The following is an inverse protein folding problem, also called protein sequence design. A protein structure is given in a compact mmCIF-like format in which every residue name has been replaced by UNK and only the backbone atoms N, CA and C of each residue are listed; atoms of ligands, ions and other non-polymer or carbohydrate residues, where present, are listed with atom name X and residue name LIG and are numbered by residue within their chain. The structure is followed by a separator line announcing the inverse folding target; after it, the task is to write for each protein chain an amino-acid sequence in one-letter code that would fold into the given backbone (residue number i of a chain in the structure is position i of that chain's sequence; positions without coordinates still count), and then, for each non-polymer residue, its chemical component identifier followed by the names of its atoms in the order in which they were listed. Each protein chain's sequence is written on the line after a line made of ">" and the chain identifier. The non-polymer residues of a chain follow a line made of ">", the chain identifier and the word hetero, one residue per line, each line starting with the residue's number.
data_IF_668712957603
#
_entry.id   IF_668712957603
#
_cell.length_a   1.000
_cell.length_b   1.000
_cell.length_c   1.000
_cell.angle_alpha   90.00
_cell.angle_beta   90.00
_cell.angle_gamma   90.00
#
_symmetry.space_group_name_H-M   'P 1'
#
loop_
_entity.id
_entity.type
_entity.pdbx_description
1 polymer ?
#
# COMPACT_ATOMS: atom_id res chain seq x y z
N UNK A 1 -2.15 6.74 19.52
CA UNK A 1 -1.08 8.10 19.29
C UNK A 1 -1.58 9.07 19.55
N UNK A 2 -1.65 10.17 20.11
CA UNK A 2 -1.76 11.64 19.76
C UNK A 2 -0.58 12.31 18.65
N UNK A 3 -1.69 13.02 17.90
CA UNK A 3 -0.90 13.51 16.67
C UNK A 3 -0.29 12.60 15.36
N UNK A 4 -0.79 11.49 15.26
CA UNK A 4 -0.63 10.68 14.23
C UNK A 4 -1.24 10.97 12.66
N UNK A 5 -0.68 11.24 12.04
CA UNK A 5 -1.18 11.67 9.92
C UNK A 5 -0.56 10.63 9.33
N UNK A 6 -1.62 10.63 8.19
CA UNK A 6 -1.26 9.90 6.66
C UNK A 6 0.63 9.89 6.56
N UNK A 7 1.46 11.12 6.90
CA UNK A 7 2.39 11.47 6.83
C UNK A 7 3.81 11.23 7.75
N UNK A 8 3.29 10.58 8.77
CA UNK A 8 3.75 10.02 10.10
C UNK A 8 4.53 8.89 9.96
N UNK A 9 4.41 7.81 9.43
CA UNK A 9 5.35 7.04 9.12
C UNK A 9 6.38 6.90 8.03
N UNK A 10 5.71 7.57 6.95
CA UNK A 10 6.68 8.15 6.13
C UNK A 10 7.46 9.07 6.68
N UNK A 11 7.76 10.21 6.83
CA UNK A 11 8.15 11.16 7.51
C UNK A 11 9.42 10.69 8.79
N UNK A 12 9.35 9.46 9.63
CA UNK A 12 9.73 8.96 10.33
C UNK A 12 10.91 7.66 9.56
N UNK A 13 10.34 7.36 8.81
CA UNK A 13 11.07 6.02 8.35
C UNK A 13 12.13 6.12 6.71
N UNK A 14 11.53 7.30 6.23
CA UNK A 14 12.36 7.55 4.82
C UNK A 14 13.85 7.17 4.57
N UNK A 15 14.31 7.53 6.02
CA UNK A 15 15.64 7.90 5.88
C UNK A 15 16.23 6.30 5.68
N UNK A 16 15.74 5.09 5.99
CA UNK A 16 16.21 3.26 6.23
C UNK A 16 14.79 2.60 5.12
N UNK A 17 14.20 3.58 4.42
CA UNK A 17 12.56 2.94 3.70
C UNK A 17 13.46 1.68 2.87
N UNK A 18 14.24 2.24 1.91
CA UNK A 18 14.90 1.28 1.05
C UNK A 18 15.77 -0.01 1.31
N UNK A 19 16.09 0.39 2.56
CA UNK A 19 17.00 -0.73 3.25
C UNK A 19 16.34 -1.79 3.73
N UNK A 20 15.07 -1.43 4.40
CA UNK A 20 14.01 -2.16 5.20
C UNK A 20 13.52 -2.92 4.73
N UNK A 21 12.95 -2.29 3.65
CA UNK A 21 11.94 -2.84 2.56
C UNK A 21 12.29 -3.26 1.40
N UNK A 22 13.36 -4.23 1.18
CA UNK A 22 13.65 -4.58 -0.20
C UNK A 22 12.30 -6.05 -0.68
N UNK A 23 11.17 -5.38 -1.33
CA UNK A 23 10.44 -6.36 -1.92
C UNK A 23 11.16 -7.22 -2.99
N UNK A 24 11.01 -8.59 -2.28
CA UNK A 24 11.61 -9.67 -3.44
C UNK A 24 10.48 -9.53 -4.93
N UNK A 25 11.45 -9.63 -5.94
CA UNK A 25 10.97 -9.71 -7.19
C UNK A 25 10.12 -8.49 -7.81
N UNK A 26 10.38 -7.16 -7.47
CA UNK A 26 9.80 -6.16 -7.84
C UNK A 26 9.44 -6.22 -9.65
N UNK A 27 10.72 -6.66 -10.34
CA UNK A 27 10.97 -7.23 -11.88
C UNK A 27 8.77 -7.86 -12.17
N UNK A 28 8.89 -8.91 -11.55
CA UNK A 28 7.87 -9.09 -11.79
C UNK A 28 6.72 -8.65 -11.44
N UNK A 29 6.49 -7.96 -10.11
CA UNK A 29 5.35 -6.98 -9.69
C UNK A 29 4.87 -5.91 -10.90
N UNK A 30 6.15 -5.25 -11.16
CA UNK A 30 5.94 -4.39 -12.70
C UNK A 30 5.41 -5.00 -13.76
N UNK A 31 5.93 -6.12 -14.08
CA UNK A 31 5.00 -6.82 -15.00
C UNK A 31 3.60 -7.25 -14.49
N UNK A 32 3.10 -7.46 -13.82
CA UNK A 32 1.98 -7.72 -13.86
C UNK A 32 1.20 -6.23 -13.76
N UNK A 33 1.72 -5.29 -13.31
CA UNK A 33 0.68 -4.01 -13.31
C UNK A 33 1.11 -3.14 -14.82
N UNK A 34 1.83 -3.39 -15.47
CA UNK A 34 2.27 -2.92 -17.00
C UNK A 34 1.14 -3.53 -17.40
N UNK A 35 0.89 -5.22 -17.81
CA UNK A 35 0.01 -5.95 -18.23
C UNK A 35 -1.12 -5.22 -17.58
N UNK A 36 -2.17 -5.25 -16.46
CA UNK A 36 -3.07 -4.41 -15.92
C UNK A 36 -3.56 -2.83 -16.68
N UNK A 37 -2.20 -1.89 -16.51
CA UNK A 37 -2.31 -0.68 -17.10
C UNK A 37 -2.75 -0.55 -18.95
N UNK A 38 -2.51 -1.80 -19.85
CA UNK A 38 -2.52 -2.02 -20.70
C UNK A 38 -2.07 -0.80 -21.90
N UNK A 39 -0.89 -0.39 -21.89
CA UNK A 39 -0.69 1.10 -21.72
C UNK A 39 -1.41 2.41 -21.83
N UNK A 40 -1.75 2.08 -20.63
CA UNK A 40 -2.68 3.43 -20.47
C UNK A 40 -2.33 3.83 -18.92
N UNK A 41 -2.69 5.15 -18.81
CA UNK A 41 -2.24 6.00 -17.40
C UNK A 41 -2.25 4.84 -15.82
N UNK A 42 -1.52 5.24 -15.27
CA UNK A 42 -1.36 4.46 -14.10
C UNK A 42 -1.11 5.25 -12.82
N UNK A 43 -1.90 5.04 -11.56
CA UNK A 43 -1.94 6.17 -11.04
C UNK A 43 -1.06 5.23 -9.56
N UNK A 44 -0.44 5.22 -8.40
CA UNK A 44 -0.02 4.86 -7.69
C UNK A 44 -0.64 5.26 -6.03
N UNK A 45 -1.09 4.92 -5.47
CA UNK A 45 -1.52 5.07 -4.34
C UNK A 45 -0.35 4.94 -2.71
N UNK A 46 0.08 6.11 -2.50
CA UNK A 46 1.25 6.02 -1.23
C UNK A 46 2.49 5.27 -2.24
N UNK A 47 2.82 6.33 -2.95
CA UNK A 47 4.29 6.21 -3.99
C UNK A 47 5.61 5.71 -3.15
N UNK A 48 5.08 6.23 -1.94
CA UNK A 48 6.69 6.56 -1.50
C UNK A 48 7.81 6.58 -1.86
N UNK A 49 8.84 6.11 -2.02
CA UNK A 49 10.16 5.90 -2.71
C UNK A 49 9.98 5.73 -3.69
N UNK A 50 8.93 5.44 -4.55
CA UNK A 50 9.15 5.29 -6.14
C UNK A 50 9.52 3.52 -6.73
N UNK A 51 9.45 2.85 -5.45
CA UNK A 51 9.71 1.18 -6.01
C UNK A 51 9.02 0.78 -7.06
N UNK A 52 8.24 1.24 -7.34
CA UNK A 52 7.53 0.31 -8.54
C UNK A 52 6.46 1.75 -9.66
N UNK A 53 6.76 2.77 -9.12
CA UNK A 53 6.28 3.91 -9.76
C UNK A 53 7.51 4.15 -10.96
N UNK A 54 8.77 4.08 -10.67
CA UNK A 54 9.67 4.70 -11.37
C UNK A 54 9.98 3.41 -12.15
N UNK A 55 10.34 2.10 -12.05
CA UNK A 55 10.26 1.12 -12.91
C UNK A 55 9.58 0.91 -14.47
N UNK A 56 7.91 1.48 -13.83
CA UNK A 56 6.48 1.30 -14.68
C UNK A 56 6.84 2.43 -15.44
N UNK A 57 7.22 4.28 -15.22
CA UNK A 57 8.04 4.70 -16.13
C UNK A 57 8.54 4.83 -16.92
N UNK A 58 10.05 3.91 -16.50
CA UNK A 58 11.09 3.73 -17.35
C UNK A 58 10.40 2.69 -18.18
N UNK A 59 9.33 2.03 -18.48
CA UNK A 59 8.92 1.26 -19.44
C UNK A 59 7.93 2.36 -20.06
N UNK A 60 7.86 3.30 -20.05
CA UNK A 60 7.30 4.35 -20.66
C UNK A 60 5.54 4.32 -20.72
N UNK A 61 5.41 4.00 -19.51
CA UNK A 61 3.88 4.05 -18.79
C UNK A 61 4.07 5.98 -18.26
N UNK A 62 2.79 6.27 -18.61
CA UNK A 62 2.58 7.88 -18.21
C UNK A 62 2.09 7.09 -16.44
N UNK A 63 2.94 7.22 -15.71
CA UNK A 63 2.46 6.98 -14.08
C UNK A 63 2.65 8.45 -13.10
N UNK A 64 1.49 8.72 -12.42
CA UNK A 64 0.89 9.32 -11.34
C UNK A 64 1.79 8.88 -9.71
N UNK A 65 1.97 9.70 -9.00
CA UNK A 65 1.83 8.94 -7.55
C UNK A 65 0.74 9.63 -6.56
N UNK A 66 0.36 9.44 -5.49
CA UNK A 66 0.08 9.91 -3.75
C UNK A 66 0.87 9.99 -3.52
N UNK A 67 1.29 11.00 -2.52
CA UNK A 67 1.98 10.72 -1.76
C UNK A 67 1.94 11.88 -0.16
N UNK A 68 1.76 11.54 1.02
CA UNK A 68 1.70 12.37 2.24
C UNK A 68 2.75 12.71 2.25
N UNK A 69 4.05 12.07 2.61
CA UNK A 69 5.41 12.29 3.13
C UNK A 69 6.01 12.88 2.44
N UNK A 70 6.66 14.40 2.72
CA UNK A 70 7.42 15.08 1.46
C UNK A 70 9.01 14.50 2.29
N UNK A 71 9.08 13.89 3.18
CA UNK A 71 10.57 12.82 3.08
C UNK A 71 10.35 11.69 2.46
N UNK A 72 9.67 11.22 1.82
CA UNK A 72 9.34 9.86 1.15
C UNK A 72 9.71 10.25 -0.57
N UNK A 73 8.60 11.76 -0.82
CA UNK A 73 8.88 12.56 -2.00
C UNK A 73 10.29 13.36 -2.06
N UNK A 74 10.90 13.88 -1.26
CA UNK A 74 12.51 13.48 -2.01
C UNK A 74 13.29 12.49 -1.62
N UNK A 75 12.99 11.33 -1.14
CA UNK A 75 13.71 10.22 -1.52
C UNK A 75 13.08 9.66 -3.28
N UNK A 76 12.30 9.91 -3.45
CA UNK A 76 11.66 9.46 -5.07
C UNK A 76 12.44 10.68 -5.67
N UNK A 77 12.66 11.90 -5.27
CA UNK A 77 13.43 13.07 -6.65
C UNK A 77 15.05 12.22 -6.56
N UNK A 78 15.34 11.85 -5.59
CA UNK A 78 16.70 11.69 -5.87
C UNK A 78 17.04 10.24 -6.48
N UNK A 79 16.02 9.77 -7.23
CA UNK A 79 16.49 8.81 -7.65
C UNK A 79 15.95 8.87 -9.15
N UNK A 80 16.83 8.11 -10.20
CA UNK A 80 16.39 8.23 -11.99
C UNK A 80 15.50 8.10 -12.19
N UNK A 81 14.88 9.37 -13.00
CA UNK A 81 13.61 9.34 -13.31
C UNK A 81 12.25 10.00 -12.30
N UNK A 82 13.33 10.15 -10.63
CA UNK A 82 12.14 10.60 -10.01
C UNK A 82 11.61 11.98 -10.17
N UNK A 83 12.45 12.80 -10.61
CA UNK A 83 11.85 14.14 -10.78
C UNK A 83 10.88 15.03 -11.68
N UNK A 84 10.39 13.65 -12.77
CA UNK A 84 9.46 14.11 -13.80
C UNK A 84 8.30 12.71 -13.63
N UNK A 85 8.36 12.14 -12.10
CA UNK A 85 7.23 12.16 -12.19
C UNK A 85 6.53 12.40 -11.65
N UNK A 86 5.21 12.94 -11.86
CA UNK A 86 4.13 13.80 -11.14
C UNK A 86 3.85 12.65 -10.11
N UNK A 87 3.59 13.68 -8.68
CA UNK A 87 3.42 13.31 -7.53
C UNK A 87 2.49 14.62 -6.78
N UNK A 88 1.12 13.90 -6.48
CA UNK A 88 0.17 15.09 -5.46
C UNK A 88 0.37 14.78 -3.95
N UNK A 89 0.84 15.67 -3.20
CA UNK A 89 0.64 15.82 -2.03
C UNK A 89 -0.19 15.50 -1.38
N UNK A 90 -0.61 14.51 -0.42
CA UNK A 90 -1.61 14.20 0.46
C UNK A 90 -2.04 12.92 1.02
N UNK A 91 -2.88 12.81 1.46
CA UNK A 91 -3.74 11.02 1.73
C UNK A 91 -4.41 11.04 0.29
N UNK A 92 -3.93 9.68 0.18
CA UNK A 92 -5.28 9.52 -0.89
C UNK A 92 -6.45 8.76 -0.85
N UNK A 93 -6.69 8.67 0.26
CA UNK A 93 -8.21 8.92 0.56
C UNK A 93 -8.94 10.10 -0.07
N UNK A 94 -8.71 10.88 -0.35
CA UNK A 94 -9.18 12.27 -0.42
C UNK A 94 -8.45 13.47 -1.18
N UNK A 95 -7.44 13.04 -2.05
CA UNK A 95 -6.82 13.72 -3.10
C UNK A 95 -7.01 13.67 -4.12
N UNK A 96 -7.85 14.88 -4.98
CA UNK A 96 -8.17 14.59 -6.00
C UNK A 96 -6.80 15.17 -7.36
N UNK A 97 -6.87 13.80 -8.40
CA UNK A 97 -5.59 14.28 -9.56
C UNK A 97 -6.50 13.97 -10.41
N UNK A 98 -5.98 14.66 -11.67
CA UNK A 98 -6.86 15.07 -13.02
C UNK A 98 -7.08 13.75 -13.83
N UNK A 99 -8.22 13.93 -14.15
CA UNK A 99 -8.19 12.86 -15.50
C UNK A 99 -8.45 11.01 -15.06
N UNK A 100 -8.50 10.32 -15.66
CA UNK A 100 -8.62 8.86 -15.25
C UNK A 100 -7.28 8.16 -15.51
N UNK A 101 -7.51 6.88 -15.12
CA UNK A 101 -6.74 6.05 -15.40
C UNK A 101 -6.91 4.68 -15.48
N UNK A 102 -6.16 3.61 -16.32
CA UNK A 102 -6.21 2.51 -17.02
C UNK A 102 -6.28 1.33 -15.49
N UNK A 103 -5.10 2.07 -14.57
CA UNK A 103 -5.11 1.17 -13.63
C UNK A 103 -4.87 2.37 -12.71
N UNK A 104 -5.19 1.80 -11.18
CA UNK A 104 -5.11 2.54 -10.00
C UNK A 104 -4.22 1.59 -9.01
N UNK A 105 -3.35 1.69 -8.36
CA UNK A 105 -2.75 0.07 -7.28
C UNK A 105 -2.53 0.93 -6.16
N UNK A 106 -2.25 -0.01 -4.77
CA UNK A 106 -2.13 0.51 -3.98
C UNK A 106 -1.37 -1.01 -3.75
N UNK A 107 0.22 -1.17 -3.28
CA UNK A 107 0.41 -2.54 -2.62
C UNK A 107 1.61 -2.08 -1.48
N UNK A 108 1.62 -3.51 -0.98
CA UNK A 108 2.72 -3.66 0.40
C UNK A 108 1.73 -3.35 1.19
N UNK A 109 0.63 -3.19 1.61
CA UNK A 109 -0.26 -2.72 3.11
C UNK A 109 -0.44 -1.66 2.90
N UNK A 110 -0.10 -0.89 2.11
CA UNK A 110 -0.31 0.69 1.84
C UNK A 110 -1.77 1.11 2.28
N UNK A 111 -2.61 0.26 2.22
CA UNK A 111 -4.33 0.78 1.93
C UNK A 111 -4.27 0.51 3.46
N UNK A 112 -3.92 -0.46 3.96
CA UNK A 112 -4.28 -0.24 5.20
C UNK A 112 -3.77 0.91 6.53
N UNK A 113 -2.85 1.88 5.55
CA UNK A 113 -2.69 2.77 6.20
C UNK A 113 -3.60 3.54 6.61
N UNK A 114 -4.97 3.46 5.66
CA UNK A 114 -6.41 4.69 6.13
C UNK A 114 -6.38 4.11 7.34
N UNK A 115 -6.81 4.71 8.39
CA UNK A 115 -6.84 4.20 9.80
C UNK A 115 -8.47 3.87 10.18
N UNK A 116 -9.01 4.15 9.49
CA UNK A 116 -10.69 4.10 9.86
C UNK A 116 -11.44 3.29 8.16
N UNK A 117 -12.44 3.06 8.63
CA UNK A 117 -13.52 2.09 7.63
C UNK A 117 -13.95 2.90 6.05
N UNK A 118 -14.34 4.46 7.00
CA UNK A 118 -14.51 5.75 6.42
C UNK A 118 -13.59 6.30 5.65
N UNK A 119 -12.64 5.93 5.70
CA UNK A 119 -11.34 6.71 5.16
C UNK A 119 -10.98 5.64 3.61
N UNK A 120 -10.80 4.62 4.25
CA UNK A 120 -10.97 3.30 3.19
C UNK A 120 -12.28 3.55 2.14
N UNK A 121 -12.95 3.48 2.55
CA UNK A 121 -14.71 3.81 1.86
C UNK A 121 -14.51 4.80 1.00
N UNK A 122 -14.24 5.87 1.49
CA UNK A 122 -13.67 7.18 0.49
C UNK A 122 -12.34 6.92 -0.56
N UNK A 123 -11.73 6.01 0.04
CA UNK A 123 -10.26 5.87 -1.13
C UNK A 123 -11.47 5.19 -2.06
N UNK A 124 -12.16 3.81 -1.81
CA UNK A 124 -12.94 3.10 -2.95
C UNK A 124 -13.77 4.22 -4.07
N UNK A 125 -13.94 5.00 -3.88
CA UNK A 125 -15.13 6.10 -3.75
C UNK A 125 -13.90 6.97 -4.67
N UNK A 126 -12.91 7.38 -4.27
CA UNK A 126 -12.41 8.41 -4.60
C UNK A 126 -11.61 7.68 -6.23
N UNK A 127 -11.00 6.45 -6.11
CA UNK A 127 -10.50 5.33 -6.94
C UNK A 127 -11.72 5.34 -8.28
N UNK A 128 -12.58 5.04 -7.57
CA UNK A 128 -14.00 4.41 -8.67
C UNK A 128 -14.02 5.87 -9.92
N UNK A 129 -14.20 7.28 -8.78
CA UNK A 129 -13.68 8.04 -9.99
C UNK A 129 -13.39 8.36 -10.89
N UNK A 130 -11.86 8.30 -10.58
CA UNK A 130 -10.46 8.18 -11.59
C UNK A 130 -10.35 7.05 -12.70
N UNK A 131 -10.76 6.12 -11.95
CA UNK A 131 -11.00 5.20 -12.93
C UNK A 131 -11.86 5.32 -14.27
N UNK A 132 -10.65 4.41 -16.08
CA UNK A 132 -11.29 4.52 -16.89
C UNK A 132 -12.41 3.75 -16.73
N UNK A 133 -13.57 3.81 -17.96
CA UNK A 133 -14.47 2.62 -18.06
C UNK A 133 -13.28 0.89 -17.78
N UNK A 134 -12.54 0.84 -18.53
CA UNK A 134 -12.18 -0.36 -18.90
C UNK A 134 -11.44 -0.20 -17.81
N UNK A 135 -10.76 0.75 -16.96
CA UNK A 135 -10.23 0.29 -15.69
C UNK A 135 -10.21 -0.30 -14.27
N UNK A 136 -8.49 -0.39 -13.91
CA UNK A 136 -8.87 -1.43 -12.80
C UNK A 136 -7.71 -0.79 -11.92
N UNK A 137 -8.58 -1.49 -10.16
CA UNK A 137 -7.83 -1.38 -9.39
C UNK A 137 -7.42 -2.22 -8.71
N UNK A 138 -6.19 -2.39 -7.89
CA UNK A 138 -5.74 -3.07 -7.23
C UNK A 138 -5.18 -3.25 -6.07
N UNK A 139 -5.24 -3.55 -5.53
CA UNK A 139 -5.22 -3.83 -3.85
C UNK A 139 -4.35 -4.77 -3.70
N UNK A 140 -3.00 -5.05 -2.85
CA UNK A 140 -2.09 -5.87 -2.31
C UNK A 140 -2.05 -5.61 -0.88
N UNK A 141 -2.87 -6.98 -0.28
CA UNK A 141 -2.40 -6.48 1.40
C UNK A 141 -2.56 -8.37 1.97
N UNK A 142 -2.07 -7.98 3.40
CA UNK A 142 -1.41 -8.99 3.72
C UNK A 142 -3.44 -9.61 4.03
N UNK A 143 -3.42 -10.71 4.73
CA UNK A 143 -4.95 -11.79 5.12
C UNK A 143 -4.74 -11.60 6.63
N UNK A 144 -5.61 -10.73 7.68
CA UNK A 144 -5.33 -10.39 9.10
C UNK A 144 -5.36 -12.01 9.48
N UNK A 145 -4.23 -12.24 10.36
CA UNK A 145 -3.88 -13.05 11.50
C UNK A 145 -3.84 -12.65 12.85
N UNK A 146 -5.08 -12.70 13.37
CA UNK A 146 -5.28 -12.13 14.76
C UNK A 146 -5.23 -13.25 15.76
N UNK A 147 -4.52 -14.20 15.25
CA UNK A 147 -4.54 -15.64 16.19
C UNK A 147 -2.79 -15.42 16.74
N UNK A 148 -2.02 -14.40 16.11
CA UNK A 148 -0.45 -13.95 16.61
C UNK A 148 -0.45 -13.15 17.78
N UNK A 149 -1.73 -12.72 18.70
CA UNK A 149 -1.89 -11.77 19.03
C UNK A 149 -2.18 -12.34 20.60
N UNK A 150 -1.38 -12.47 22.02
CA UNK A 150 -1.51 -13.02 22.95
C UNK A 150 -1.35 -11.32 23.80
N UNK A 151 -2.92 -11.67 24.60
CA UNK A 151 -2.96 -10.24 25.48
C UNK A 151 -3.09 -8.81 24.64
N UNK A 152 -3.67 -9.52 23.53
CA UNK A 152 -3.56 -7.84 22.21
C UNK A 152 -2.20 -7.29 21.66
N UNK A 153 -1.12 -7.94 22.17
CA UNK A 153 0.03 -8.04 22.05
C UNK A 153 0.91 -9.11 21.09
N UNK A 154 1.79 -8.62 20.12
CA UNK A 154 2.66 -8.87 19.50
C UNK A 154 4.26 -8.30 19.50
N UNK A 155 5.14 -9.41 19.42
CA UNK A 155 6.46 -9.20 19.43
C UNK A 155 7.20 -10.54 18.45
N UNK A 156 8.14 -9.51 17.78
CA UNK A 156 8.77 -10.88 16.95
C UNK A 156 10.13 -9.91 17.40
N UNK A 157 11.00 -10.76 17.09
CA UNK A 157 12.87 -10.36 17.18
C UNK A 157 13.22 -11.12 15.94
N UNK A 158 14.09 -10.27 15.37
CA UNK A 158 15.21 -10.40 14.15
C UNK A 158 16.64 -10.16 14.38
N UNK A 159 17.52 -10.94 14.26
CA UNK A 159 18.87 -10.28 13.17
C UNK A 159 19.41 -10.47 12.39
N UNK A 160 19.23 -8.84 11.96
CA UNK A 160 19.62 -9.21 10.68
C UNK A 160 20.97 -8.85 10.12
N UNK A 161 21.70 -8.73 11.37
CA UNK A 161 23.42 -9.07 11.63
C UNK A 161 24.33 -8.72 12.39
N UNK A 162 25.38 -9.45 12.97
CA UNK A 162 25.95 -9.27 14.28
C UNK A 162 25.68 -8.08 15.08
N UNK A 163 25.93 -7.04 14.75
CA UNK A 163 25.57 -5.53 15.34
C UNK A 163 24.47 -5.05 15.50
N UNK A 164 23.00 -5.45 14.97
CA UNK A 164 21.82 -5.31 15.17
C UNK A 164 20.54 -6.12 15.51
N UNK A 165 19.87 -5.72 16.32
CA UNK A 165 18.81 -6.12 16.83
C UNK A 165 17.54 -5.51 16.16
N UNK A 166 16.03 -6.40 14.94
CA UNK A 166 15.21 -5.48 15.21
C UNK A 166 13.80 -5.84 15.86
N UNK A 167 13.10 -5.00 16.66
CA UNK A 167 11.99 -5.89 16.98
C UNK A 167 10.80 -5.11 16.70
N UNK A 168 10.12 -6.05 16.16
CA UNK A 168 8.69 -5.40 15.88
C UNK A 168 7.81 -5.95 16.91
N UNK A 169 7.24 -4.79 17.60
CA UNK A 169 6.17 -4.66 18.73
C UNK A 169 4.88 -4.20 18.15
N UNK A 170 3.74 -4.78 18.38
CA UNK A 170 2.24 -4.73 18.25
C UNK A 170 1.33 -4.53 18.98
N UNK A 171 0.92 -3.57 19.41
CA UNK A 171 -0.88 -3.53 20.27
C UNK A 171 -1.68 -3.70 18.93
N UNK A 172 -2.84 -4.53 19.16
CA UNK A 172 -4.11 -4.66 18.77
C UNK A 172 -5.23 -4.51 19.10
N UNK A 173 -6.15 -3.64 18.31
CA UNK A 173 -7.45 -3.54 19.07
C UNK A 173 -8.63 -4.01 17.79
N UNK A 174 -9.18 -4.89 18.22
CA UNK A 174 -10.18 -6.25 17.83
C UNK A 174 -11.62 -5.42 17.55
N UNK A 175 -11.65 -4.46 18.21
CA UNK A 175 -13.32 -3.30 18.01
C UNK A 175 -13.43 -3.10 16.78
N UNK A 176 -11.74 -1.87 16.51
CA UNK A 176 -11.79 -1.42 15.55
C UNK A 176 -10.51 -1.85 14.49
N UNK A 177 -10.65 -3.12 14.16
CA UNK A 177 -9.91 -3.42 13.38
C UNK A 177 -8.37 -3.40 13.07
N UNK A 178 -7.59 -2.35 14.38
CA UNK A 178 -6.50 -1.63 14.67
C UNK A 178 -5.07 -2.20 15.01
N UNK A 179 -3.85 -1.81 14.31
CA UNK A 179 -2.94 -2.97 14.66
C UNK A 179 -1.66 -1.41 15.06
N UNK A 180 -1.83 -0.63 16.20
CA UNK A 180 -0.50 0.31 16.17
C UNK A 180 1.03 -0.37 16.16
N UNK A 181 1.85 0.03 15.74
CA UNK A 181 3.03 -0.64 15.63
C UNK A 181 4.05 -0.22 15.70
N UNK A 182 5.43 -0.67 16.18
CA UNK A 182 7.01 0.03 16.28
C UNK A 182 7.73 -0.90 15.50
N UNK A 183 8.31 -0.33 14.80
CA UNK A 183 9.85 -1.19 14.10
C UNK A 183 10.79 -0.87 15.44
N UNK A 184 11.32 -1.14 15.99
CA UNK A 184 12.72 -1.08 17.06
C UNK A 184 14.27 -1.15 16.69
N UNK A 185 14.68 -0.64 15.84
CA UNK A 185 16.50 -0.63 15.56
C UNK A 185 17.16 -0.66 16.53
N UNK A 186 17.69 -1.25 17.26
CA UNK A 186 18.87 -1.38 18.06
C UNK A 186 19.75 -1.80 17.24
N UNK A 187 20.82 -0.81 17.46
CA UNK A 187 22.51 -0.91 17.12
C UNK A 187 23.25 -0.39 18.03
N UNK A 188 24.67 -0.67 17.64
CA UNK A 188 25.89 -0.25 19.08
C UNK A 188 25.98 1.64 18.61
N UNK A 189 24.90 2.29 17.96
CA UNK A 189 24.90 4.08 18.07
C UNK A 189 23.42 3.95 18.75
N UNK A 190 22.73 3.14 19.21
CA UNK A 190 21.72 3.58 19.72
C UNK A 190 20.26 2.97 19.18
N UNK A 191 19.15 3.41 19.93
CA UNK A 191 17.93 3.13 19.28
C UNK A 191 17.15 3.97 18.57
N UNK A 192 16.78 3.51 17.19
CA UNK A 192 15.45 4.18 16.19
C UNK A 192 14.28 3.41 16.57
N UNK A 193 13.37 4.25 16.76
CA UNK A 193 12.07 3.59 16.75
C UNK A 193 11.03 4.15 15.48
N UNK A 194 10.05 3.64 14.47
CA UNK A 194 9.42 4.01 13.32
C UNK A 194 8.09 3.45 13.96
N UNK A 195 7.25 4.83 14.11
CA UNK A 195 5.89 4.10 14.64
C UNK A 195 4.57 4.14 13.34
N UNK A 196 3.90 3.03 13.60
CA UNK A 196 3.13 3.46 12.53
C UNK A 196 1.70 2.69 13.32
N UNK A 197 0.65 3.19 12.45
CA UNK A 197 -0.57 2.92 12.65
C UNK A 197 -1.22 2.38 11.45
N UNK A 198 -2.49 1.06 11.51
CA UNK A 198 -3.06 0.58 10.04
C UNK A 198 -4.47 -0.13 11.11
N UNK A 199 -5.35 0.14 9.70
CA UNK A 199 -6.58 -0.70 10.46
C UNK A 199 -6.47 -1.83 8.97
N UNK A 200 -6.53 -2.72 9.63
CA UNK A 200 -6.54 -3.86 8.96
C UNK A 200 -7.85 -4.22 8.51
N UNK A 201 -8.55 -4.75 6.92
CA UNK A 201 -9.22 -5.61 6.53
C UNK A 201 -9.24 -6.62 5.89
N UNK A 202 -10.59 -7.11 6.06
CA UNK A 202 -10.73 -8.56 5.53
C UNK A 202 -10.75 -8.36 3.81
N UNK A 203 -10.61 -9.82 3.50
CA UNK A 203 -10.89 -9.47 1.90
C UNK A 203 -12.31 -9.06 1.33
N UNK A 204 -13.32 -9.96 2.37
CA UNK A 204 -14.61 -9.60 1.77
C UNK A 204 -15.19 -8.34 2.28
N UNK A 205 -14.37 -7.80 3.09
CA UNK A 205 -14.87 -6.35 3.76
C UNK A 205 -14.45 -5.39 2.79
N UNK A 206 -13.19 -5.55 2.09
CA UNK A 206 -12.75 -5.17 0.73
C UNK A 206 -13.80 -4.69 -0.42
N UNK A 207 -14.55 -6.48 -0.51
CA UNK A 207 -15.53 -6.44 -1.60
C UNK A 207 -16.82 -5.89 -1.38
N UNK A 208 -17.22 -5.47 0.02
CA UNK A 208 -18.23 -4.30 0.42
C UNK A 208 -17.79 -3.22 -0.05
N UNK A 209 -17.05 -2.70 0.57
CA UNK A 209 -16.46 -1.62 -0.17
C UNK A 209 -16.58 -0.99 -1.57
N UNK A 210 -15.81 -2.04 -2.02
CA UNK A 210 -16.08 -1.78 -3.61
C UNK A 210 -17.15 -1.86 -4.26
N UNK A 211 -18.21 -2.53 -3.45
CA UNK A 211 -19.92 -2.90 -4.42
C UNK A 211 -20.26 -1.00 -3.52
N UNK A 212 -20.15 -0.66 -2.77
CA UNK A 212 -20.24 0.80 -2.27
C UNK A 212 -19.77 1.75 -3.03
N UNK A 213 -18.51 1.31 -3.86
CA UNK A 213 -18.31 2.29 -4.73
C UNK A 213 -18.20 2.24 -6.08
N UNK A 214 -19.23 1.16 -6.51
CA UNK A 214 -19.98 0.79 -7.75
C UNK A 214 -18.86 -0.39 -8.73
N UNK A 215 -17.96 -0.73 -8.17
CA UNK A 215 -17.04 -1.85 -8.04
C UNK A 215 -16.70 -2.99 -8.16
N UNK A 216 -16.93 -3.91 -8.70
CA UNK A 216 -16.86 -5.59 -8.65
C UNK A 216 -15.15 -5.85 -8.38
N UNK A 217 -15.02 -7.30 -7.85
CA UNK A 217 -14.01 -8.17 -7.77
C UNK A 217 -14.01 -8.23 -9.02
N UNK A 218 -13.04 -8.51 -10.11
CA UNK A 218 -12.65 -8.79 -11.29
C UNK A 218 -11.35 -10.27 -11.17
N UNK A 219 -10.90 -10.38 -10.19
CA UNK A 219 -10.05 -11.24 -10.09
C UNK A 219 -9.00 -11.48 -8.36
N UNK A 220 -9.36 -11.79 -7.62
CA UNK A 220 -7.94 -11.99 -6.29
C UNK A 220 -7.30 -13.96 -6.81
N UNK A 221 -6.04 -13.25 -6.32
CA UNK A 221 -4.60 -14.22 -6.43
C UNK A 221 -4.10 -14.26 -4.80
N UNK A 222 -3.49 -15.43 -4.68
CA UNK A 222 -2.89 -15.59 -3.55
C UNK A 222 -1.59 -15.29 -2.99
N UNK A 223 -0.83 -14.44 -4.96
CA UNK A 223 0.44 -14.05 -4.71
C UNK A 223 0.50 -13.75 -6.20
N UNK A 224 1.33 -13.17 -6.50
CA UNK A 224 1.99 -11.94 -7.76
C UNK A 224 2.12 -13.22 -8.93
N UNK A 225 2.12 -14.57 -8.97
CA UNK A 225 1.96 -15.45 -10.07
C UNK A 225 1.05 -16.06 -10.23
N UNK A 226 -0.50 -15.08 -9.59
CA UNK A 226 -1.37 -15.74 -9.80
C UNK A 226 -2.56 -16.84 -9.16
N UNK A 227 -1.40 -17.14 -8.18
CA UNK A 227 -1.96 -18.66 -7.24
C UNK A 227 -3.42 -18.71 -7.02
N UNK A 228 -4.02 -19.64 -6.91
CA UNK A 228 -5.60 -19.53 -6.51
C UNK A 228 -5.56 -18.92 -4.81
N UNK A 229 -6.30 -18.13 -4.56
CA UNK A 229 -6.56 -17.86 -3.17
C UNK A 229 -6.88 -18.29 -2.46
N UNK A 230 -6.45 -19.29 -1.26
CA UNK A 230 -6.92 -20.16 -0.60
C UNK A 230 -6.58 -19.35 0.93
N UNK A 231 -6.89 -20.32 1.67
CA UNK A 231 -7.53 -19.99 3.21
C UNK A 231 -6.05 -20.21 3.77
N UNK A 232 -4.75 -20.56 3.52
CA UNK A 232 -3.59 -20.92 3.45
C UNK A 232 -2.84 -19.73 2.71
N UNK A 233 -3.38 -18.51 2.49
CA UNK A 233 -3.25 -17.55 1.71
C UNK A 233 -3.42 -16.38 2.64
N UNK A 234 -1.00 -16.18 2.60
CA UNK A 234 -1.13 -15.00 4.03
C UNK A 234 -0.98 -13.65 3.48
N UNK A 235 -1.31 -13.33 2.20
CA UNK A 235 -1.73 -12.11 1.64
C UNK A 235 -2.51 -12.30 0.18
N UNK A 236 -2.98 -11.30 -0.48
CA UNK A 236 -3.66 -11.57 -1.81
C UNK A 236 -3.55 -10.37 -2.76
N UNK A 237 -3.69 -10.79 -3.84
CA UNK A 237 -3.44 -9.20 -4.86
C UNK A 237 -5.11 -9.16 -5.18
N UNK A 238 -6.19 -8.27 -5.07
CA UNK A 238 -7.29 -8.46 -5.38
C UNK A 238 -7.36 -6.98 -6.46
N UNK A 239 -8.26 -7.28 -7.71
CA UNK A 239 -8.68 -6.61 -8.53
C UNK A 239 -9.54 -6.71 -8.63
N UNK A 240 -10.17 -5.21 -8.50
CA UNK A 240 -11.78 -4.36 -8.61
C UNK A 240 -11.75 -3.84 -10.49
N UNK A 241 -13.04 -3.89 -11.04
CA UNK A 241 -13.40 -3.20 -12.00
C UNK A 241 -14.39 -2.43 -11.63
N UNK A 242 -15.06 -1.46 -12.23
CA UNK A 242 -16.34 -0.66 -12.36
C UNK A 242 -17.06 -2.22 -13.10
N UNK A 243 -18.70 -1.97 -12.94
CA UNK A 243 -19.66 -2.47 -13.05
C UNK A 243 -20.12 -1.64 -14.30
N UNK A 244 -20.50 -2.82 -15.05
CA UNK A 244 -20.91 -2.30 -16.62
C UNK A 244 -22.15 -2.17 -16.31
N UNK A 245 -22.56 -0.88 -16.65
CA UNK A 245 -23.99 -0.17 -16.90
C UNK A 245 -24.67 -1.30 -18.05
N UNK A 246 -25.16 -2.40 -17.61
CA UNK A 246 -25.73 -3.09 -18.43
C UNK A 246 -26.76 -2.32 -18.88
N UNK A 247 -27.01 -2.48 -19.97
CA UNK A 247 -28.09 -1.89 -21.48
C UNK A 247 -29.62 -2.85 -21.17
#
# INVERSE_FOLDING_TARGET
>A
MKDYSAATYGDRIAGVYDEFYRPGNVAERVDVLAELAAGGRALELGVGTGTYALPLAARGLEVHGIEASEAMVERLRAKEGGDSLPVAGGDFADVAVEGTFSLVFVINNTFQMLTTQEEQIRCFQNVASHLHESGVFLVHAFVPDVSRYDENQHLRASLPDLASVRLDVSVHDAVNQRIDFRHVHLTEDGIKMYPGRLRYVWPTELDLMARLAGLRLRARWGNWQRAPFTAQSGSHVSVYEKVSSGG
#
